data_IF_361424929861
#
_entry.id   IF_361424929861
#
_cell.length_a   1.000
_cell.length_b   1.000
_cell.length_c   1.000
_cell.angle_alpha   90.00
_cell.angle_beta   90.00
_cell.angle_gamma   90.00
#
_symmetry.space_group_name_H-M   'P 1'
#
loop_
_entity.id
_entity.type
_entity.pdbx_description
1 polymer ?
#
# COMPACT_ATOMS: atom_id res chain seq x y z
N UNK A 1 21.48 95.20 -8.97
CA UNK A 1 20.84 94.79 -10.53
C UNK A 1 19.88 93.92 -9.45
N UNK A 2 18.67 94.37 -9.09
CA UNK A 2 17.61 93.40 -9.19
C UNK A 2 16.45 92.63 -10.04
N UNK A 3 17.13 91.39 -10.08
CA UNK A 3 16.44 90.29 -10.80
C UNK A 3 14.42 90.24 -10.54
N UNK A 4 14.10 91.23 -11.71
CA UNK A 4 13.06 90.76 -11.33
C UNK A 4 11.86 90.01 -12.11
N UNK A 5 11.45 88.87 -10.69
CA UNK A 5 11.25 87.52 -11.38
C UNK A 5 9.75 87.21 -11.78
N UNK A 6 9.11 88.24 -12.79
CA UNK A 6 8.28 88.58 -13.11
C UNK A 6 7.88 87.39 -14.39
N UNK A 7 8.75 86.45 -14.91
CA UNK A 7 8.44 86.01 -15.99
C UNK A 7 7.99 84.27 -15.44
N UNK A 8 7.85 83.47 -14.03
CA UNK A 8 7.63 82.71 -13.37
C UNK A 8 6.14 82.73 -13.04
N UNK A 9 5.10 81.80 -14.05
CA UNK A 9 3.77 82.14 -13.90
C UNK A 9 3.64 80.57 -13.01
N UNK A 10 3.18 81.50 -11.45
CA UNK A 10 3.13 80.91 -10.31
C UNK A 10 1.76 79.36 -10.29
N UNK A 11 1.23 79.55 -11.98
CA UNK A 11 0.13 78.20 -12.32
C UNK A 11 0.87 77.02 -12.46
N UNK A 12 2.06 77.54 -13.56
CA UNK A 12 3.27 76.47 -13.98
C UNK A 12 3.65 76.04 -12.44
N UNK A 13 3.87 76.29 -11.59
CA UNK A 13 4.79 76.09 -10.30
C UNK A 13 4.01 75.72 -9.32
N UNK A 14 2.61 75.52 -9.48
CA UNK A 14 1.33 74.98 -8.70
C UNK A 14 1.40 73.33 -9.35
N UNK A 15 1.06 73.62 -10.76
CA UNK A 15 0.75 72.32 -12.02
C UNK A 15 2.26 71.41 -11.62
N UNK A 16 3.31 71.75 -11.33
CA UNK A 16 4.42 70.68 -11.48
C UNK A 16 4.08 70.06 -9.80
N UNK A 17 4.15 70.89 -8.95
CA UNK A 17 4.16 70.69 -7.30
C UNK A 17 2.50 69.15 -7.53
N UNK A 18 1.43 69.91 -8.16
CA UNK A 18 0.52 69.03 -7.97
C UNK A 18 0.63 67.73 -8.42
N UNK A 19 1.48 67.58 -9.78
CA UNK A 19 2.08 66.41 -10.67
C UNK A 19 3.33 65.19 -9.73
N UNK A 20 3.83 66.30 -8.61
CA UNK A 20 4.84 65.41 -7.70
C UNK A 20 4.12 64.80 -6.73
N UNK A 21 2.96 65.52 -6.37
CA UNK A 21 2.04 64.92 -5.19
C UNK A 21 1.54 63.69 -5.59
N UNK A 22 0.77 63.96 -6.87
CA UNK A 22 0.45 62.90 -7.49
C UNK A 22 1.20 61.55 -7.29
N UNK A 23 2.16 61.92 -7.55
CA UNK A 23 3.19 60.44 -7.94
C UNK A 23 3.83 60.25 -6.93
N UNK A 24 3.72 60.88 -5.84
CA UNK A 24 4.29 60.97 -4.42
C UNK A 24 3.13 59.83 -3.52
N UNK A 25 2.14 60.01 -3.92
CA UNK A 25 0.89 59.62 -3.59
C UNK A 25 0.65 57.95 -3.87
N UNK A 26 0.56 58.17 -5.58
CA UNK A 26 0.63 56.74 -6.20
C UNK A 26 1.75 55.74 -5.39
N UNK A 27 3.08 56.08 -5.83
CA UNK A 27 3.89 55.30 -4.91
C UNK A 27 3.64 54.55 -3.40
N UNK A 28 2.92 55.61 -2.60
CA UNK A 28 2.69 55.22 -1.38
C UNK A 28 1.36 54.37 -1.37
N UNK A 29 0.86 54.45 -2.16
CA UNK A 29 -0.74 53.39 -2.08
C UNK A 29 -0.24 52.12 -2.55
N UNK A 30 0.89 52.09 -3.72
CA UNK A 30 0.83 50.92 -4.60
C UNK A 30 2.58 49.94 -3.43
N UNK A 31 3.38 50.85 -2.00
CA UNK A 31 4.15 50.16 -1.57
C UNK A 31 3.08 49.84 -0.29
N UNK A 32 1.86 49.56 -0.11
CA UNK A 32 1.11 49.52 0.97
C UNK A 32 0.15 48.25 0.62
N UNK A 33 0.09 47.86 -0.55
CA UNK A 33 -0.44 46.86 -1.59
C UNK A 33 0.49 45.80 -1.95
N UNK A 34 1.59 45.81 -1.93
CA UNK A 34 2.93 45.10 -2.10
C UNK A 34 3.45 44.31 -0.92
N UNK A 35 2.59 44.09 0.00
CA UNK A 35 2.78 43.12 1.37
C UNK A 35 2.91 41.67 1.14
N UNK A 36 3.88 41.39 1.97
CA UNK A 36 3.90 40.15 2.30
C UNK A 36 2.44 39.29 3.15
N UNK A 37 1.87 38.36 2.47
CA UNK A 37 0.65 37.87 3.12
C UNK A 37 1.05 36.67 4.03
N UNK A 38 0.52 36.36 5.21
CA UNK A 38 0.50 35.53 5.66
C UNK A 38 -0.70 34.03 5.80
N UNK A 39 -0.59 34.28 4.24
CA UNK A 39 -1.30 32.46 3.52
C UNK A 39 -0.45 32.72 2.28
N UNK A 40 -1.33 31.46 2.20
CA UNK A 40 -0.95 31.33 0.39
C UNK A 40 -2.41 30.87 -0.26
N UNK A 41 -3.34 31.98 -1.29
CA UNK A 41 -4.37 31.57 -1.68
C UNK A 41 -3.76 31.36 -3.10
N UNK A 42 -4.79 30.50 -4.17
CA UNK A 42 -4.90 30.24 -5.14
C UNK A 42 -4.77 31.64 -6.00
N UNK A 43 -4.08 32.05 -7.12
CA UNK A 43 -3.81 32.80 -8.37
C UNK A 43 -4.04 34.16 -7.77
N UNK A 44 -3.50 34.36 -6.52
CA UNK A 44 -2.66 35.82 -6.01
C UNK A 44 -1.97 35.97 -6.85
N UNK A 45 -1.34 37.29 -7.60
CA UNK A 45 -0.23 36.99 -8.62
C UNK A 45 0.70 38.68 -8.51
N UNK A 46 0.13 39.25 -7.16
CA UNK A 46 0.39 40.64 -6.89
C UNK A 46 1.06 40.86 -5.61
N UNK A 47 1.01 39.50 -4.85
CA UNK A 47 1.30 39.44 -3.58
C UNK A 47 2.04 38.04 -3.33
N UNK A 48 3.18 38.40 -2.60
CA UNK A 48 4.15 37.39 -2.39
C UNK A 48 3.93 36.48 -1.25
N UNK A 49 3.63 35.24 -0.65
CA UNK A 49 3.69 34.16 0.48
C UNK A 49 4.64 35.05 1.66
N UNK A 50 4.22 34.69 2.79
CA UNK A 50 5.27 35.33 3.85
C UNK A 50 6.20 33.26 3.95
N UNK A 51 7.63 33.55 4.53
CA UNK A 51 7.74 32.48 5.04
C UNK A 51 7.43 31.14 5.64
N UNK A 52 6.54 31.79 7.18
CA UNK A 52 5.48 31.26 7.82
C UNK A 52 4.52 30.11 7.28
N UNK A 53 3.74 31.28 5.90
CA UNK A 53 2.79 30.76 5.56
C UNK A 53 3.27 29.06 4.19
N UNK A 54 4.50 29.31 3.73
CA UNK A 54 5.62 28.25 3.04
C UNK A 54 5.64 27.66 4.24
N UNK A 55 6.45 27.53 5.31
CA UNK A 55 6.37 26.53 6.10
C UNK A 55 5.35 25.71 6.80
N UNK A 56 4.82 26.16 7.12
CA UNK A 56 3.39 25.91 7.35
C UNK A 56 2.40 24.71 6.62
N UNK A 57 2.71 25.17 5.14
CA UNK A 57 1.79 24.70 4.26
C UNK A 57 2.72 23.39 3.51
N UNK A 58 4.28 23.57 4.06
CA UNK A 58 4.82 22.72 3.31
C UNK A 58 4.74 21.31 4.94
N UNK A 59 4.51 21.85 5.84
CA UNK A 59 4.40 20.76 7.04
C UNK A 59 2.94 20.60 7.32
N UNK A 60 2.08 20.82 6.71
CA UNK A 60 0.79 20.20 6.66
C UNK A 60 0.63 19.52 5.39
N UNK A 61 1.32 19.20 4.54
CA UNK A 61 1.65 18.51 3.34
C UNK A 61 2.04 16.97 3.54
N UNK A 62 3.37 17.31 4.22
CA UNK A 62 4.19 16.39 5.20
C UNK A 62 3.25 15.43 6.00
N UNK A 63 2.52 16.41 6.83
CA UNK A 63 1.91 15.81 8.11
C UNK A 63 0.64 14.75 7.32
N UNK A 64 0.28 14.33 6.17
CA UNK A 64 -1.08 14.29 5.84
C UNK A 64 -0.31 12.10 5.81
N UNK A 65 0.13 11.21 6.93
CA UNK A 65 0.24 10.62 7.21
C UNK A 65 0.28 9.34 5.53
N UNK A 66 1.81 9.94 5.11
CA UNK A 66 2.07 8.50 4.12
C UNK A 66 2.15 7.61 4.65
N UNK A 67 2.19 6.85 6.03
CA UNK A 67 1.86 5.59 6.37
C UNK A 67 0.47 5.65 6.85
N UNK A 68 0.27 4.21 6.61
CA UNK A 68 -0.88 3.63 7.17
C UNK A 68 -0.78 2.10 8.66
N UNK A 69 -1.39 2.52 9.27
CA UNK A 69 -1.04 1.27 10.65
C UNK A 69 -2.07 -0.02 10.13
N UNK A 70 -2.58 -0.49 8.50
CA UNK A 70 -2.88 -1.61 8.51
C UNK A 70 -2.90 -1.92 7.07
N UNK A 71 -3.03 -3.59 6.68
CA UNK A 71 -2.51 -3.65 5.06
C UNK A 71 -4.64 -3.59 4.60
N UNK A 72 -4.53 -2.10 4.01
CA UNK A 72 -5.83 -2.34 3.35
C UNK A 72 -5.96 -2.32 1.91
N UNK A 73 -6.48 -3.63 1.46
CA UNK A 73 -7.29 -3.80 -0.33
C UNK A 73 -6.73 -2.52 -0.80
N UNK A 74 -6.04 -2.56 -1.79
CA UNK A 74 -6.84 -1.56 -3.07
C UNK A 74 -5.99 -0.28 -3.00
N UNK A 75 -5.99 0.46 -1.42
CA UNK A 75 -4.95 1.51 -0.81
C UNK A 75 -3.64 1.62 -2.26
N UNK A 76 -3.43 2.70 -2.63
CA UNK A 76 -2.16 2.53 -3.04
C UNK A 76 -1.65 4.20 -2.99
N UNK A 77 -2.37 5.27 -2.02
CA UNK A 77 -1.69 6.44 -2.12
C UNK A 77 -0.69 6.08 -0.62
N UNK A 78 -1.11 5.36 -0.02
CA UNK A 78 -0.27 5.09 1.46
C UNK A 78 0.36 4.13 1.58
N UNK A 79 1.69 4.21 1.92
CA UNK A 79 2.35 2.88 2.43
C UNK A 79 1.85 2.20 3.66
N UNK A 80 2.17 1.00 4.01
CA UNK A 80 1.74 0.28 5.32
C UNK A 80 2.55 0.62 6.12
N UNK A 81 2.85 0.90 7.04
CA UNK A 81 3.78 0.30 8.21
C UNK A 81 4.89 -0.63 8.41
N UNK A 82 5.93 -0.30 8.76
CA UNK A 82 7.05 -1.49 9.01
C UNK A 82 6.37 -2.59 9.82
N UNK A 83 5.78 -2.36 11.17
CA UNK A 83 4.88 -3.02 12.14
C UNK A 83 4.29 -4.01 11.12
N UNK A 84 3.31 -3.41 10.50
CA UNK A 84 2.33 -4.28 10.38
C UNK A 84 2.84 -5.33 8.99
N UNK A 85 3.83 -4.29 8.15
CA UNK A 85 4.20 -5.52 7.24
C UNK A 85 5.14 -6.53 7.64
N UNK A 86 5.06 -6.46 8.79
CA UNK A 86 5.97 -7.32 9.89
C UNK A 86 5.56 -8.54 10.39
N UNK A 87 4.21 -8.00 11.12
CA UNK A 87 3.30 -9.31 11.53
C UNK A 87 2.16 -9.78 10.23
N UNK A 88 2.25 -8.85 9.32
CA UNK A 88 1.40 -9.88 8.02
C UNK A 88 2.38 -10.47 7.34
N UNK A 89 3.84 -11.15 7.66
CA UNK A 89 4.74 -11.71 6.91
C UNK A 89 5.00 -12.94 7.77
N UNK A 90 4.90 -13.00 9.31
CA UNK A 90 5.13 -13.52 10.50
C UNK A 90 4.03 -14.43 10.19
N UNK A 91 2.78 -14.34 9.22
CA UNK A 91 1.37 -14.93 9.44
C UNK A 91 1.34 -15.72 8.40
N UNK A 92 2.59 -15.28 6.72
CA UNK A 92 2.56 -15.96 5.92
C UNK A 92 3.49 -17.53 6.31
N UNK A 93 2.75 -18.76 5.59
CA UNK A 93 2.94 -19.95 5.70
C UNK A 93 4.22 -19.76 4.83
N UNK A 94 5.40 -20.42 4.96
CA UNK A 94 6.69 -20.60 4.41
C UNK A 94 6.30 -21.50 3.77
N UNK A 95 6.96 -21.58 2.26
CA UNK A 95 6.89 -22.37 1.09
C UNK A 95 7.85 -23.61 1.49
N UNK A 96 9.03 -23.47 1.96
CA UNK A 96 9.48 -24.73 2.90
C UNK A 96 9.44 -24.98 3.82
N UNK A 97 8.49 -24.58 4.85
CA UNK A 97 7.61 -25.89 5.89
C UNK A 97 6.87 -26.62 4.50
N UNK A 98 6.51 -26.29 3.61
CA UNK A 98 5.51 -27.24 2.73
C UNK A 98 6.56 -28.24 1.97
N UNK A 99 6.31 -30.05 1.97
CA UNK A 99 6.47 -30.77 1.36
C UNK A 99 5.23 -31.91 0.67
N UNK A 100 5.30 -32.13 -0.43
CA UNK A 100 4.49 -33.02 -1.45
C UNK A 100 5.24 -34.42 -0.98
N UNK A 101 4.35 -35.22 -0.27
CA UNK A 101 3.99 -36.49 -0.18
C UNK A 101 3.46 -37.17 -0.80
N UNK A 102 3.44 -38.42 -1.85
CA UNK A 102 3.00 -39.27 -2.31
C UNK A 102 3.10 -40.32 -1.64
N UNK A 103 1.97 -41.02 -1.63
CA UNK A 103 1.95 -42.89 -1.08
C UNK A 103 2.19 -43.73 -1.87
N UNK A 104 2.58 -44.99 -0.79
CA UNK A 104 2.99 -45.80 -2.05
C UNK A 104 1.75 -46.75 -2.70
N UNK A 105 1.48 -47.16 -3.76
CA UNK A 105 1.10 -47.55 -4.89
C UNK A 105 -0.39 -48.19 -3.94
N UNK A 106 -1.33 -48.61 -3.69
CA UNK A 106 -1.99 -49.13 -3.81
C UNK A 106 -2.23 -51.00 -4.06
N UNK A 107 -2.14 -51.81 -3.33
CA UNK A 107 -2.73 -53.30 -3.25
C UNK A 107 -3.84 -53.51 -4.63
N UNK A 108 -5.04 -52.88 -4.11
CA UNK A 108 -6.14 -53.02 -5.26
C UNK A 108 -6.76 -54.51 -4.21
N UNK A 109 -7.67 -54.27 -4.06
CA UNK A 109 -8.92 -55.67 -3.94
C UNK A 109 -9.78 -55.28 -2.31
N UNK A 110 -10.23 -54.45 -1.97
CA UNK A 110 -11.21 -54.31 -1.21
C UNK A 110 -12.09 -52.85 -1.15
N UNK A 111 -13.62 -52.65 -1.05
CA UNK A 111 -14.24 -51.49 -1.33
C UNK A 111 -13.69 -50.46 -0.27
N UNK A 112 -13.18 -50.45 0.39
CA UNK A 112 -12.18 -49.86 0.80
C UNK A 112 -10.60 -50.04 0.96
N UNK A 113 -10.03 -48.80 0.64
CA UNK A 113 -8.16 -49.17 0.86
C UNK A 113 -7.78 -48.17 1.48
N UNK A 114 -7.16 -48.81 2.81
CA UNK A 114 -6.32 -47.50 3.38
C UNK A 114 -4.72 -47.97 2.68
N UNK A 115 -4.37 -46.77 2.30
CA UNK A 115 -3.09 -46.46 2.05
C UNK A 115 -2.20 -45.47 3.05
N UNK A 116 -1.46 -45.86 3.66
CA UNK A 116 -0.26 -45.20 4.51
C UNK A 116 0.42 -44.31 3.75
N UNK A 117 0.92 -43.20 3.96
CA UNK A 117 2.13 -42.34 3.41
C UNK A 117 3.04 -42.61 4.97
N UNK A 118 4.18 -42.19 3.87
CA UNK A 118 5.62 -42.42 4.32
C UNK A 118 6.43 -41.52 4.98
N UNK A 119 7.08 -40.74 5.86
CA UNK A 119 7.43 -39.51 6.00
C UNK A 119 6.82 -38.68 6.56
N UNK A 120 5.37 -38.70 6.91
CA UNK A 120 4.78 -38.06 8.09
C UNK A 120 5.64 -37.94 9.40
N UNK A 121 5.53 -37.02 10.36
CA UNK A 121 6.22 -36.77 11.70
C UNK A 121 5.10 -36.26 12.52
N UNK A 122 4.59 -36.53 13.89
CA UNK A 122 4.09 -36.17 14.60
C UNK A 122 4.33 -34.30 14.64
N UNK A 123 3.14 -34.04 14.13
CA UNK A 123 2.78 -32.29 14.40
C UNK A 123 2.84 -32.01 12.71
N UNK A 124 3.11 -32.64 12.08
CA UNK A 124 2.54 -32.59 10.49
C UNK A 124 1.14 -32.21 9.98
N UNK A 125 0.75 -31.18 9.54
CA UNK A 125 -0.18 -30.58 9.42
C UNK A 125 -0.71 -31.21 8.11
N UNK A 126 -1.78 -31.52 7.17
CA UNK A 126 -2.07 -31.96 5.73
C UNK A 126 -2.87 -31.16 5.42
N UNK A 127 -2.23 -29.98 4.14
CA UNK A 127 -3.33 -28.98 3.66
C UNK A 127 -4.12 -29.25 2.65
N UNK A 128 -3.62 -30.49 1.88
CA UNK A 128 -4.46 -31.22 0.74
C UNK A 128 -4.22 -32.27 0.54
N UNK A 129 -5.68 -33.45 0.18
CA UNK A 129 -4.81 -33.99 -0.30
C UNK A 129 -5.72 -35.03 -1.56
N UNK A 130 -5.10 -35.42 -2.58
CA UNK A 130 -5.66 -36.24 -3.62
C UNK A 130 -4.98 -36.81 -4.29
N UNK A 131 -6.17 -37.34 -5.39
CA UNK A 131 -5.53 -38.99 -6.54
C UNK A 131 -4.73 -37.62 -6.97
N UNK A 132 -3.18 -38.32 -7.68
CA UNK A 132 -2.34 -38.26 -8.67
C UNK A 132 -2.56 -39.29 -9.27
N UNK A 133 -2.37 -40.64 -9.16
CA UNK A 133 -2.58 -41.72 -10.50
C UNK A 133 -4.41 -42.59 -9.75
N UNK A 134 -4.99 -42.94 -10.70
CA UNK A 134 -5.79 -43.61 -10.57
C UNK A 134 -5.68 -45.00 -10.55
N UNK A 135 -6.42 -45.96 -9.69
CA UNK A 135 -6.33 -47.27 -9.85
C UNK A 135 -6.88 -47.80 -11.40
N UNK A 136 -6.72 -48.78 -10.80
CA UNK A 136 -8.34 -49.70 -12.23
C UNK A 136 -9.51 -49.44 -11.10
N UNK A 137 -10.23 -49.55 -12.17
CA UNK A 137 -11.88 -49.33 -10.99
C UNK A 137 -12.41 -48.17 -10.02
N UNK A 138 -10.85 -47.14 -10.22
CA UNK A 138 -10.71 -46.26 -9.05
C UNK A 138 -11.91 -44.98 -9.54
N UNK A 139 -12.44 -44.51 -8.26
CA UNK A 139 -13.30 -43.54 -7.83
C UNK A 139 -12.48 -42.09 -7.41
N UNK A 140 -13.01 -41.02 -7.55
CA UNK A 140 -12.72 -40.36 -6.65
C UNK A 140 -12.63 -40.55 -5.00
N UNK A 141 -10.96 -39.76 -4.11
CA UNK A 141 -10.88 -39.51 -2.69
C UNK A 141 -12.35 -38.99 -2.26
N UNK A 142 -12.95 -39.73 -1.36
CA UNK A 142 -13.97 -39.89 -0.56
C UNK A 142 -13.74 -39.20 0.35
N UNK A 143 -12.63 -39.38 1.41
CA UNK A 143 -12.38 -38.92 2.80
C UNK A 143 -10.80 -39.14 3.04
N UNK A 144 -10.67 -38.61 3.89
CA UNK A 144 -9.43 -38.89 4.67
C UNK A 144 -9.68 -38.74 6.38
N UNK A 145 -8.37 -39.55 6.88
CA UNK A 145 -8.67 -39.32 8.39
C UNK A 145 -7.24 -39.33 8.46
N UNK A 146 -6.18 -38.13 9.11
CA UNK A 146 -5.14 -38.38 9.79
C UNK A 146 -4.78 -38.89 11.05
N UNK A 147 -4.22 -39.80 11.18
CA UNK A 147 -3.73 -40.09 12.81
C UNK A 147 -1.96 -39.22 13.02
N UNK A 148 -1.56 -39.44 14.08
CA UNK A 148 -0.38 -38.70 14.46
C UNK A 148 0.72 -38.66 13.49
N UNK A 149 0.81 -39.66 12.96
CA UNK A 149 1.77 -40.04 11.95
C UNK A 149 1.62 -41.08 10.59
N UNK A 150 0.28 -41.00 10.62
CA UNK A 150 -0.19 -41.66 9.42
C UNK A 150 -1.67 -41.07 8.80
N UNK A 151 -1.94 -41.38 7.60
CA UNK A 151 -3.18 -40.77 7.13
C UNK A 151 -3.94 -42.16 6.99
N UNK A 152 -5.04 -42.30 6.44
CA UNK A 152 -6.11 -43.20 5.64
C UNK A 152 -6.82 -42.51 5.00
N UNK A 153 -7.11 -42.65 3.86
CA UNK A 153 -7.94 -42.82 2.67
C UNK A 153 -8.68 -43.48 2.09
N UNK A 154 -9.95 -42.75 2.27
CA UNK A 154 -11.29 -43.98 1.95
C UNK A 154 -11.68 -43.23 0.50
N UNK A 155 -12.42 -44.48 -0.20
CA UNK A 155 -12.79 -44.26 -1.78
C UNK A 155 -13.80 -45.19 -1.62
N UNK A 156 -14.63 -44.62 -2.57
CA UNK A 156 -16.22 -45.26 -2.69
C UNK A 156 -16.56 -46.48 -3.44
N UNK A 157 -14.89 -46.75 -4.14
CA UNK A 157 -15.23 -48.16 -4.67
C UNK A 157 -13.25 -48.55 -5.11
N UNK A 158 -13.05 -49.43 -4.63
CA UNK A 158 -11.85 -50.04 -4.66
C UNK A 158 -10.74 -49.32 -5.97
N UNK A 159 -9.84 -48.48 -5.81
CA UNK A 159 -8.81 -48.13 -6.89
C UNK A 159 -8.03 -49.12 -6.47
N UNK A 160 -7.87 -50.37 -8.00
CA UNK A 160 -7.13 -51.81 -8.19
C UNK A 160 -5.85 -51.10 -8.34
N UNK A 161 -5.26 -52.43 -8.30
CA UNK A 161 -3.95 -51.92 -7.79
C UNK A 161 -3.00 -50.99 -8.69
N UNK A 162 -2.13 -49.87 -7.86
CA UNK A 162 -1.49 -49.21 -8.43
C UNK A 162 -2.14 -47.37 -8.60
N UNK A 163 -2.89 -47.75 -7.68
CA UNK A 163 -3.72 -45.80 -6.72
C UNK A 163 -2.60 -45.50 -6.18
N UNK A 164 -2.20 -43.91 -6.49
CA UNK A 164 -1.85 -43.14 -5.83
C UNK A 164 -1.93 -41.76 -4.86
N UNK A 165 -1.85 -41.65 -3.75
CA UNK A 165 -2.64 -40.73 -3.45
C UNK A 165 -1.23 -39.21 -3.06
N UNK A 166 -1.91 -38.27 -3.28
CA UNK A 166 -0.63 -36.94 -3.24
C UNK A 166 -0.74 -36.19 -1.61
N UNK A 167 -0.24 -35.76 -1.08
CA UNK A 167 -0.77 -35.02 -0.07
C UNK A 167 -0.04 -33.70 0.02
N UNK A 168 0.08 -32.42 0.67
CA UNK A 168 0.29 -31.52 0.54
C UNK A 168 0.46 -31.39 2.34
N UNK A 169 1.82 -31.22 2.47
CA UNK A 169 1.74 -30.96 4.12
C UNK A 169 2.74 -30.21 4.20
N UNK A 170 1.94 -29.20 5.78
CA UNK A 170 3.58 -28.65 6.11
C UNK A 170 4.07 -29.66 7.28
N UNK A 171 4.83 -29.16 7.00
CA UNK A 171 6.46 -29.79 8.42
C UNK A 171 5.72 -29.17 9.54
N UNK A 172 6.30 -29.97 10.55
CA UNK A 172 6.35 -29.20 11.85
C UNK A 172 7.80 -28.85 12.49
#
# INVERSE_FOLDING_TARGET
MSVDYKGIDEKNVQDAIDAVLVEATDIAEDAAADVIEDAIVNAVVDKAPSQNAVFDALALKANSSDIEDALVDGVTTKAPSQNVVFDALALKLDIADLVVIDTAASAGGGAVESVAAVGLAAGDVILACSQKTAGANSTALVSFNQAVDAITLTWSADPGAGAIARLLVKKA
#
